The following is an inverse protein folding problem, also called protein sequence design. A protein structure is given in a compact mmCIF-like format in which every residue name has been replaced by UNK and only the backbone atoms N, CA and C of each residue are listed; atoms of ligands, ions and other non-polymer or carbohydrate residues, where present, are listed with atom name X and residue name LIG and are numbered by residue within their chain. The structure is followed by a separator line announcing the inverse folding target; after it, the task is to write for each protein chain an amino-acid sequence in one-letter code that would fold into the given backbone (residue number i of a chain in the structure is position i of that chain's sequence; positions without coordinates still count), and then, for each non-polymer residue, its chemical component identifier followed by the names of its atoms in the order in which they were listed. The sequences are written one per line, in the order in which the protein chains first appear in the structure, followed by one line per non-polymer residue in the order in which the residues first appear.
data_IF_267901347457
#
_entry.id   IF_267901347457
#
_cell.length_a   1.000
_cell.length_b   1.000
_cell.length_c   1.000
_cell.angle_alpha   90.00
_cell.angle_beta   90.00
_cell.angle_gamma   90.00
#
_symmetry.space_group_name_H-M   'P 1'
#
loop_
_entity.id
_entity.type
_entity.pdbx_description
1 polymer ?
#
# COMPACT_ATOMS: atom_id res chain seq x y z
N UNK A 1 5.52 -14.84 22.49
CA UNK A 1 4.41 -15.57 21.40
C UNK A 1 3.82 -14.34 20.80
N UNK A 2 4.34 -12.97 20.17
CA UNK A 2 4.27 -12.03 19.84
C UNK A 2 4.84 -11.79 18.34
N UNK A 3 3.67 -11.76 17.47
CA UNK A 3 3.80 -11.47 16.30
C UNK A 3 4.43 -10.25 15.47
N UNK A 4 5.14 -10.15 14.97
CA UNK A 4 5.30 -8.56 14.35
C UNK A 4 4.83 -9.07 13.04
N UNK A 5 3.37 -8.61 13.20
CA UNK A 5 2.87 -8.12 11.65
C UNK A 5 1.79 -6.98 11.56
N UNK A 6 2.60 -5.71 12.26
CA UNK A 6 2.33 -4.35 12.53
C UNK A 6 2.89 -3.65 11.74
N UNK A 7 4.08 -3.85 10.73
CA UNK A 7 4.51 -3.39 10.25
C UNK A 7 4.28 -2.74 8.68
N UNK A 8 3.06 -2.89 8.55
CA UNK A 8 2.80 -2.69 7.17
C UNK A 8 2.14 -1.35 7.01
N UNK A 9 1.56 -1.11 8.04
CA UNK A 9 1.49 0.68 8.34
C UNK A 9 2.41 1.50 8.25
N UNK A 10 2.90 2.24 7.47
CA UNK A 10 3.14 3.25 6.66
C UNK A 10 3.78 3.85 5.63
N UNK A 11 2.31 3.89 4.60
CA UNK A 11 3.17 4.63 3.38
C UNK A 11 3.44 6.20 4.04
N UNK A 12 4.42 6.40 3.62
CA UNK A 12 4.93 7.70 3.55
C UNK A 12 4.60 8.41 2.68
N UNK A 13 3.21 9.08 2.53
CA UNK A 13 3.09 10.06 1.49
C UNK A 13 4.04 11.14 2.15
N UNK A 14 4.83 11.37 0.79
CA UNK A 14 5.70 12.31 0.48
C UNK A 14 5.00 12.85 -0.42
N UNK A 15 4.01 14.38 -0.18
CA UNK A 15 3.91 15.37 -0.54
C UNK A 15 4.53 16.23 -1.41
N UNK A 16 5.39 16.21 -2.37
CA UNK A 16 6.51 16.93 -2.69
C UNK A 16 5.39 17.97 -3.98
N UNK A 17 5.19 19.14 -2.99
CA UNK A 17 4.50 20.82 -3.88
C UNK A 17 5.73 21.59 -4.75
N UNK A 18 5.77 21.50 -6.08
CA UNK A 18 6.63 22.42 -7.08
C UNK A 18 5.85 23.70 -6.76
N UNK A 19 6.89 24.80 -5.62
CA UNK A 19 6.23 26.39 -5.65
C UNK A 19 6.82 26.96 -6.96
N UNK A 20 5.73 27.22 -7.83
CA UNK A 20 6.35 28.13 -8.92
C UNK A 20 6.98 29.75 -8.20
N UNK A 21 8.56 29.52 -8.23
CA UNK A 21 8.49 31.07 -8.35
C UNK A 21 9.90 30.99 -9.00
N UNK A 22 9.99 31.36 -10.23
CA UNK A 22 10.97 31.89 -11.40
C UNK A 22 12.46 32.11 -10.65
N UNK A 23 13.50 31.29 -11.24
CA UNK A 23 14.43 30.93 -10.71
C UNK A 23 15.13 30.38 -9.21
N UNK A 24 15.22 29.45 -9.06
CA UNK A 24 16.32 27.96 -8.53
C UNK A 24 15.51 27.57 -7.64
N UNK A 25 15.30 25.65 -8.38
CA UNK A 25 14.37 25.22 -7.31
C UNK A 25 14.58 24.81 -5.38
N UNK A 26 14.03 25.17 -5.05
CA UNK A 26 14.01 25.11 -3.34
C UNK A 26 13.65 24.22 -3.11
N UNK A 27 14.22 22.86 -2.37
CA UNK A 27 13.25 22.04 -2.12
C UNK A 27 13.27 21.86 -0.46
N UNK A 28 12.00 22.57 0.58
CA UNK A 28 11.34 22.71 1.50
C UNK A 28 10.67 21.55 1.72
N UNK A 29 11.56 20.99 2.81
CA UNK A 29 10.95 19.45 3.90
C UNK A 29 9.73 20.18 4.33
N UNK A 30 8.68 20.09 4.25
CA UNK A 30 7.15 20.85 5.65
C UNK A 30 7.36 19.19 6.60
N UNK A 31 7.88 19.49 7.58
CA UNK A 31 7.79 18.73 8.39
C UNK A 31 5.81 19.20 9.03
N UNK A 32 5.31 18.13 9.31
CA UNK A 32 3.69 18.59 9.69
C UNK A 32 3.75 17.96 10.71
N UNK A 33 4.25 18.32 12.02
CA UNK A 33 4.40 17.69 13.07
C UNK A 33 1.89 17.36 13.38
N UNK A 34 2.13 15.93 13.58
CA UNK A 34 0.97 15.61 13.97
C UNK A 34 0.92 15.62 15.40
N UNK A 35 -0.62 16.86 15.83
CA UNK A 35 -1.20 17.28 16.85
C UNK A 35 -1.93 15.58 17.03
N UNK A 36 -1.85 15.60 18.32
CA UNK A 36 -2.42 14.11 18.30
C UNK A 36 -3.77 14.59 18.67
N UNK A 37 -4.41 14.49 17.58
CA UNK A 37 -5.89 14.54 17.77
C UNK A 37 -6.60 13.80 18.23
N UNK A 38 -7.27 14.41 19.38
CA UNK A 38 -8.47 13.10 19.89
C UNK A 38 -9.06 12.09 19.26
N UNK A 39 -8.93 11.04 18.59
CA UNK A 39 -9.47 10.38 17.21
C UNK A 39 -11.27 9.73 17.85
N UNK A 40 -11.50 9.67 19.06
CA UNK A 40 -12.78 9.85 20.11
C UNK A 40 -13.41 10.72 18.98
N UNK A 41 -13.50 11.85 18.20
CA UNK A 41 -14.23 12.46 17.71
C UNK A 41 -14.94 12.40 16.25
N UNK A 42 -13.52 11.63 15.61
CA UNK A 42 -13.77 11.33 14.18
C UNK A 42 -14.99 10.62 13.91
N UNK A 43 -16.44 11.19 12.91
CA UNK A 43 -17.21 10.37 12.40
C UNK A 43 -17.39 10.50 11.22
N UNK A 44 -18.26 9.67 10.38
CA UNK A 44 -18.49 9.76 9.25
C UNK A 44 -19.81 11.20 8.59
N UNK A 45 -19.84 12.41 9.70
CA UNK A 45 -20.76 13.49 9.46
C UNK A 45 -19.28 14.50 9.82
N UNK A 46 -18.13 14.36 9.78
CA UNK A 46 -16.92 15.37 9.93
C UNK A 46 -16.50 15.14 8.60
N UNK A 47 -17.27 14.54 7.64
CA UNK A 47 -16.68 14.67 6.34
C UNK A 47 -17.80 15.22 5.28
N UNK A 48 -18.01 16.00 3.51
CA UNK A 48 -18.67 16.44 3.05
C UNK A 48 -19.79 15.14 2.96
N UNK A 49 -20.64 15.27 2.44
CA UNK A 49 -21.68 14.31 1.98
C UNK A 49 -21.20 14.69 0.43
N UNK A 50 -21.11 13.30 -0.21
CA UNK A 50 -20.38 12.62 -0.63
C UNK A 50 -19.28 12.01 -1.16
N UNK A 51 -18.49 12.64 0.26
CA UNK A 51 -16.68 12.28 0.19
C UNK A 51 -16.82 10.68 0.37
N UNK A 52 -15.71 9.90 -0.59
CA UNK A 52 -15.56 8.77 -0.52
C UNK A 52 -14.41 8.24 0.12
N UNK A 53 -14.68 7.26 1.06
CA UNK A 53 -13.79 6.36 1.36
C UNK A 53 -13.14 5.03 0.70
N UNK A 54 -11.92 4.60 0.71
CA UNK A 54 -11.61 3.66 -0.29
C UNK A 54 -10.40 3.07 0.61
N UNK A 55 -9.99 1.39 0.35
CA UNK A 55 -9.15 0.80 -0.04
C UNK A 55 -8.05 0.26 -0.96
N UNK A 56 -6.72 0.44 -0.83
CA UNK A 56 -5.68 0.48 -2.03
C UNK A 56 -4.99 -0.76 -2.14
N UNK A 57 -4.74 -1.21 -2.81
CA UNK A 57 -3.93 -2.68 -2.74
C UNK A 57 -2.75 -2.41 -4.53
N UNK A 58 -1.80 -3.21 -4.18
CA UNK A 58 -0.91 -3.52 -5.66
C UNK A 58 -0.87 -4.72 -5.59
N UNK A 59 -0.58 -5.22 -6.93
CA UNK A 59 -0.69 -6.39 -8.15
C UNK A 59 -0.22 -7.43 -7.31
N UNK A 60 1.52 -7.46 -6.84
CA UNK A 60 2.50 -7.89 -6.34
C UNK A 60 2.16 -8.73 -4.93
N UNK A 61 2.00 -7.51 -4.10
CA UNK A 61 1.29 -8.25 -2.86
C UNK A 61 -0.19 -8.82 -2.92
N UNK A 62 -0.89 -8.23 -3.67
CA UNK A 62 -2.51 -9.09 -3.24
C UNK A 62 -2.53 -10.42 -4.29
N UNK A 63 -2.05 -10.39 -5.63
CA UNK A 63 -2.54 -11.04 -6.58
C UNK A 63 -2.03 -12.90 -6.58
N UNK A 64 -0.84 -12.69 -6.17
CA UNK A 64 -0.07 -13.76 -6.66
C UNK A 64 0.26 -14.37 -7.79
N UNK A 65 -0.31 -15.77 -7.68
CA UNK A 65 -0.30 -16.84 -9.21
C UNK A 65 0.58 -16.50 -10.24
N UNK A 66 1.76 -16.50 -9.76
CA UNK A 66 3.28 -16.19 -10.68
C UNK A 66 3.14 -16.19 -11.81
N UNK A 67 3.20 -17.47 -12.08
CA UNK A 67 3.32 -18.48 -13.56
C UNK A 67 1.76 -19.00 -13.83
N UNK A 68 0.91 -18.60 -13.29
CA UNK A 68 -0.73 -18.72 -13.80
C UNK A 68 -1.08 -18.28 -15.36
N UNK A 69 -2.00 -18.51 -16.28
CA UNK A 69 -2.67 -18.48 -17.17
C UNK A 69 -1.59 -17.20 -18.12
N UNK A 70 -0.55 -17.84 -18.01
CA UNK A 70 0.91 -17.14 -19.02
C UNK A 70 0.90 -16.08 -18.88
N UNK A 71 1.19 -15.54 -16.95
CA UNK A 71 1.74 -14.12 -16.85
C UNK A 71 3.09 -14.44 -16.95
N UNK A 72 3.92 -13.04 -17.39
CA UNK A 72 4.91 -13.12 -17.50
C UNK A 72 5.75 -12.70 -16.06
N UNK A 73 7.04 -13.16 -15.79
CA UNK A 73 7.86 -12.34 -14.53
C UNK A 73 7.87 -11.28 -14.55
N UNK A 74 7.58 -10.34 -13.56
CA UNK A 74 7.77 -8.86 -13.35
C UNK A 74 9.37 -8.79 -12.58
N UNK A 75 9.48 -7.36 -12.30
CA UNK A 75 10.82 -7.37 -11.86
C UNK A 75 10.92 -7.69 -10.42
N UNK A 76 10.25 -7.77 -9.78
CA UNK A 76 9.84 -7.90 -7.95
C UNK A 76 9.61 -9.65 -7.99
N UNK A 77 9.18 -10.46 -9.14
CA UNK A 77 9.07 -11.87 -9.48
C UNK A 77 10.72 -12.40 -8.98
N UNK A 78 11.49 -12.00 -9.92
CA UNK A 78 12.41 -11.98 -10.38
C UNK A 78 13.84 -11.52 -9.42
N UNK A 79 13.22 -10.51 -8.44
CA UNK A 79 14.44 -9.74 -7.59
C UNK A 79 14.09 -10.62 -6.55
N UNK A 80 13.03 -11.12 -5.93
CA UNK A 80 12.62 -12.17 -4.76
C UNK A 80 12.98 -13.38 -4.32
N UNK A 81 12.90 -13.81 -5.57
CA UNK A 81 12.99 -15.41 -6.11
C UNK A 81 14.79 -15.59 -6.44
N UNK A 82 15.21 -14.35 -6.60
CA UNK A 82 17.21 -14.79 -7.00
C UNK A 82 17.72 -13.93 -5.74
N UNK A 83 16.97 -13.12 -5.17
CA UNK A 83 17.81 -12.80 -3.82
C UNK A 83 16.70 -12.58 -2.58
N UNK A 84 16.59 -13.81 -2.13
CA UNK A 84 16.06 -13.83 -0.63
C UNK A 84 16.17 -13.80 0.90
N UNK A 85 17.52 -13.56 0.68
CA UNK A 85 18.14 -12.45 1.59
C UNK A 85 18.36 -11.36 1.49
N UNK A 86 17.66 -10.61 0.67
CA UNK A 86 16.99 -8.82 0.11
C UNK A 86 15.45 -8.89 0.95
N UNK A 87 14.96 -9.59 1.40
CA UNK A 87 13.64 -9.69 2.13
C UNK A 87 13.85 -10.62 3.45
N UNK A 88 13.38 -9.49 4.28
CA UNK A 88 13.44 -9.71 5.60
C UNK A 88 13.07 -10.96 6.39
N UNK A 89 12.09 -11.70 6.26
CA UNK A 89 11.49 -12.78 6.45
C UNK A 89 11.80 -13.84 5.15
N UNK A 90 12.57 -13.54 4.17
CA UNK A 90 13.07 -14.22 2.75
C UNK A 90 11.73 -14.65 2.16
N UNK A 91 10.75 -14.02 2.12
CA UNK A 91 9.69 -14.52 1.39
C UNK A 91 9.50 -13.92 -0.18
N UNK A 92 7.85 -14.45 -1.02
CA UNK A 92 8.72 -13.74 -2.31
C UNK A 92 7.02 -13.41 -2.01
N UNK A 93 6.31 -13.37 -3.61
CA UNK A 93 4.71 -12.51 -4.14
C UNK A 93 4.20 -13.95 -5.06
N UNK A 94 4.64 -15.37 -5.23
CA UNK A 94 4.52 -15.99 -5.47
C UNK A 94 3.19 -16.56 -5.36
N UNK A 95 2.49 -16.60 -4.37
CA UNK A 95 1.18 -16.31 -3.67
C UNK A 95 0.76 -15.78 -3.08
N UNK A 96 1.00 -14.39 -2.53
CA UNK A 96 0.33 -13.37 -2.01
C UNK A 96 -0.47 -13.18 -1.04
N UNK A 97 -1.60 -12.89 -1.01
CA UNK A 97 -2.94 -13.11 -0.36
C UNK A 97 -3.49 -14.11 -1.22
N UNK A 98 -3.27 -15.01 -2.02
CA UNK A 98 -3.97 -15.45 -3.33
C UNK A 98 -5.66 -14.68 -3.75
N UNK A 99 -5.69 -13.91 -4.25
CA UNK A 99 -6.63 -12.91 -4.65
C UNK A 99 -7.15 -13.07 -5.97
N UNK A 100 -5.69 -13.67 -6.67
CA UNK A 100 -6.21 -13.81 -7.86
C UNK A 100 -7.29 -15.34 -8.37
N UNK A 101 -7.55 -16.03 -7.62
CA UNK A 101 -8.45 -16.76 -7.35
C UNK A 101 -9.75 -16.66 -6.88
N UNK A 102 -9.35 -15.66 -5.45
CA UNK A 102 -10.48 -15.34 -4.85
C UNK A 102 -11.43 -14.10 -4.55
N UNK A 103 -11.14 -13.01 -5.83
CA UNK A 103 -11.93 -11.73 -5.95
C UNK A 103 -13.09 -12.44 -6.09
N UNK A 104 -13.80 -13.47 -6.56
CA UNK A 104 -15.31 -13.63 -7.03
C UNK A 104 -15.71 -14.10 -5.09
N UNK A 105 -15.47 -14.34 -4.35
CA UNK A 105 -15.69 -14.65 -3.26
C UNK A 105 -15.20 -13.30 -2.37
N UNK A 106 -14.55 -12.25 -2.63
CA UNK A 106 -14.74 -10.89 -1.74
C UNK A 106 -15.41 -10.35 -1.98
N UNK A 107 -15.87 -10.13 -3.30
CA UNK A 107 -16.85 -9.40 -4.35
C UNK A 107 -18.27 -9.32 -3.65
N UNK A 108 -18.88 -10.45 -3.17
CA UNK A 108 -19.80 -10.80 -2.55
C UNK A 108 -20.18 -10.41 -0.78
N UNK A 109 -19.44 -9.49 -0.42
CA UNK A 109 -19.86 -9.42 0.78
C UNK A 109 -19.85 -8.18 1.21
N UNK A 110 -20.45 -7.42 0.24
CA UNK A 110 -20.63 -6.18 0.32
C UNK A 110 -22.10 -6.02 -0.13
N UNK A 111 -22.94 -6.53 0.06
CA UNK A 111 -24.40 -6.33 -0.01
C UNK A 111 -24.88 -6.31 1.28
#
# INVERSE_FOLDING_TARGET
MECPSLAIFLFLLVLVAPTNHHHHPHFSIVVVSSAAADTDSLNRTSFPTGFVFGAASSAYQYEGAANVDGRRPSIWDTFTNKYPGRIDDGSNGDRGVDFYFRYKLEGSAGE
#
